data_IF_340884013683
#
_entry.id   IF_340884013683
#
_cell.length_a   1.000
_cell.length_b   1.000
_cell.length_c   1.000
_cell.angle_alpha   90.00
_cell.angle_beta   90.00
_cell.angle_gamma   90.00
#
_symmetry.space_group_name_H-M   'P 1'
#
loop_
_entity.id
_entity.type
_entity.pdbx_description
1 polymer ?
#
# COMPACT_ATOMS: atom_id res chain seq x y z
N UNK A 1 -0.84 -16.20 1.33
CA UNK A 1 -2.29 -15.00 1.59
C UNK A 1 -2.48 -13.83 1.74
N UNK A 2 -3.13 -13.02 1.45
CA UNK A 2 -3.05 -11.50 1.56
C UNK A 2 -3.84 -11.25 2.76
N UNK A 3 -2.14 -10.77 3.83
CA UNK A 3 -2.43 -10.23 5.29
C UNK A 3 -1.89 -8.94 5.97
N UNK A 4 -2.46 -8.70 6.93
CA UNK A 4 -2.45 -7.30 7.44
C UNK A 4 -1.94 -7.76 9.20
N UNK A 5 -1.17 -6.86 9.67
CA UNK A 5 -0.52 -7.01 11.04
C UNK A 5 -0.55 -5.50 11.44
N UNK A 6 -0.67 -5.05 12.81
CA UNK A 6 0.07 -3.67 13.18
C UNK A 6 1.28 -3.60 13.83
N UNK A 7 2.37 -3.34 13.32
CA UNK A 7 3.44 -3.25 13.67
C UNK A 7 4.04 -2.09 14.29
N UNK A 8 5.19 -1.69 14.94
CA UNK A 8 6.42 -0.69 15.32
C UNK A 8 7.62 -1.38 15.07
N UNK A 9 8.15 -0.05 14.77
CA UNK A 9 9.89 -0.38 14.33
C UNK A 9 10.98 0.19 15.04
N UNK A 10 11.79 -0.03 15.80
CA UNK A 10 12.80 0.28 16.30
C UNK A 10 13.23 2.15 15.98
N UNK A 11 13.55 2.24 14.98
CA UNK A 11 13.24 3.57 14.08
C UNK A 11 11.98 4.25 13.95
N UNK A 12 11.39 4.30 14.90
CA UNK A 12 9.87 4.75 14.33
C UNK A 12 9.03 4.76 15.89
N UNK A 13 8.91 6.13 15.95
CA UNK A 13 7.35 6.49 17.37
C UNK A 13 6.13 6.13 17.00
N UNK A 14 5.67 5.92 15.75
CA UNK A 14 4.67 5.69 15.12
C UNK A 14 3.95 4.22 14.95
N UNK A 15 2.81 3.34 15.12
CA UNK A 15 2.34 2.40 14.77
C UNK A 15 1.85 2.57 13.23
N UNK A 16 2.21 1.47 12.29
CA UNK A 16 1.28 1.22 11.53
C UNK A 16 1.19 -0.39 11.22
N UNK A 17 0.46 -0.36 9.67
CA UNK A 17 -0.33 -1.78 9.53
C UNK A 17 1.03 -2.02 8.34
N UNK A 18 1.13 -3.14 8.26
CA UNK A 18 2.05 -3.91 7.59
C UNK A 18 1.16 -4.79 6.51
N UNK A 19 1.60 -4.72 5.42
CA UNK A 19 0.79 -5.37 4.47
C UNK A 19 1.76 -6.82 4.02
N UNK A 20 1.22 -7.74 3.99
CA UNK A 20 2.20 -8.97 3.79
C UNK A 20 1.37 -9.75 2.72
N UNK A 21 2.45 -10.54 1.73
CA UNK A 21 2.03 -11.89 1.14
C UNK A 21 2.87 -13.12 1.25
N UNK A 22 2.02 -13.74 2.12
CA UNK A 22 2.86 -15.16 2.12
C UNK A 22 4.14 -14.57 2.91
N UNK A 23 3.47 -14.30 3.89
CA UNK A 23 4.03 -13.85 5.55
C UNK A 23 5.53 -12.94 4.89
N UNK A 24 5.69 -12.26 3.61
CA UNK A 24 7.00 -11.54 3.16
C UNK A 24 5.91 -10.31 3.47
N UNK A 25 6.30 -8.79 3.98
CA UNK A 25 5.78 -7.54 4.14
C UNK A 25 6.50 -7.46 2.54
N UNK A 26 5.13 -6.48 1.73
CA UNK A 26 5.47 -5.72 0.84
C UNK A 26 5.44 -4.88 0.81
N UNK A 27 4.67 -4.05 1.49
CA UNK A 27 4.22 -2.52 2.19
C UNK A 27 3.83 -2.43 3.28
N UNK A 28 3.29 -1.20 3.99
CA UNK A 28 2.58 -0.58 4.75
C UNK A 28 1.65 0.47 4.38
N UNK A 29 0.54 0.88 5.64
CA UNK A 29 -0.06 1.81 5.73
C UNK A 29 0.19 2.50 6.55
N UNK A 30 0.74 3.45 6.79
CA UNK A 30 1.01 4.33 7.91
C UNK A 30 0.38 5.88 8.13
N UNK A 31 0.45 6.08 9.22
CA UNK A 31 -0.22 7.99 9.53
C UNK A 31 0.70 8.81 9.56
N UNK A 32 0.44 9.66 8.87
CA UNK A 32 1.46 11.10 8.74
C UNK A 32 1.16 11.39 10.26
N UNK A 33 2.22 12.08 10.65
CA UNK A 33 2.57 12.84 11.62
C UNK A 33 2.00 13.83 12.40
N UNK A 34 1.00 14.54 11.20
CA UNK A 34 -0.49 15.69 11.68
C UNK A 34 -1.27 14.53 11.53
N UNK A 35 -1.35 13.61 11.90
CA UNK A 35 -2.59 12.31 11.72
C UNK A 35 -3.65 12.94 10.54
N UNK A 36 -3.64 13.62 9.93
CA UNK A 36 -4.51 14.30 9.03
C UNK A 36 -4.82 13.15 7.58
N UNK A 37 -3.49 12.33 7.19
CA UNK A 37 -3.58 11.46 6.26
C UNK A 37 -3.22 10.28 6.56
N UNK A 38 -3.42 8.98 6.13
CA UNK A 38 -2.79 8.22 5.75
C UNK A 38 -2.22 7.76 4.06
N UNK A 39 -1.19 6.96 4.12
CA UNK A 39 -0.37 6.87 3.18
C UNK A 39 0.26 5.42 2.99
N UNK A 40 -0.01 5.21 1.81
CA UNK A 40 0.25 3.17 1.06
C UNK A 40 1.58 3.20 1.12
N UNK A 41 2.20 2.60 1.54
CA UNK A 41 3.84 2.95 0.96
C UNK A 41 4.10 1.17 0.51
N UNK A 42 5.12 1.06 -0.74
CA UNK A 42 4.98 0.01 -1.27
C UNK A 42 6.19 -0.35 -1.26
N UNK A 43 7.01 -1.13 -1.01
CA UNK A 43 8.53 -1.56 -0.97
C UNK A 43 8.42 -2.69 -2.11
N UNK A 44 8.72 -2.27 -3.54
CA UNK A 44 9.77 -2.86 -4.57
C UNK A 44 11.25 -3.40 -4.38
N UNK A 45 11.72 -3.51 -5.41
CA UNK A 45 13.48 -4.47 -5.32
C UNK A 45 14.44 -3.25 -5.40
N UNK A 46 15.30 -3.47 -4.64
CA UNK A 46 16.81 -3.13 -4.12
C UNK A 46 16.82 -1.42 -4.51
N UNK A 47 15.89 -1.04 -3.32
CA UNK A 47 15.68 -0.04 -2.43
C UNK A 47 15.05 1.05 -3.49
N UNK A 48 13.86 1.01 -3.80
CA UNK A 48 12.87 1.65 -4.37
C UNK A 48 11.44 1.58 -3.70
N UNK A 49 11.16 2.66 -2.72
CA UNK A 49 9.99 3.00 -1.86
C UNK A 49 9.21 3.86 -2.96
N UNK A 50 8.12 3.44 -2.88
CA UNK A 50 6.98 4.12 -3.54
C UNK A 50 6.21 4.53 -2.37
N UNK A 51 5.22 6.00 -2.42
CA UNK A 51 4.79 6.40 -1.42
C UNK A 51 3.19 7.16 -2.07
N UNK A 52 2.05 6.74 -1.89
CA UNK A 52 1.23 7.07 -2.12
C UNK A 52 0.39 8.05 -1.22
N UNK A 53 -0.73 8.64 -1.20
CA UNK A 53 -1.63 9.43 -0.04
C UNK A 53 -2.74 7.77 -0.46
N UNK A 54 -3.35 7.40 0.53
CA UNK A 54 -4.50 6.46 0.85
C UNK A 54 -5.16 6.51 -0.14
N UNK A 55 -5.95 8.07 -0.02
CA UNK A 55 -7.20 7.80 -0.79
C UNK A 55 -7.32 8.22 -2.50
N UNK A 56 -6.20 8.81 -2.88
CA UNK A 56 -5.93 8.99 -3.94
C UNK A 56 -5.50 7.62 -5.06
N UNK A 57 -4.32 7.06 -4.06
CA UNK A 57 -4.56 5.67 -4.20
C UNK A 57 -5.75 4.52 -4.46
N UNK A 58 -5.96 4.66 -3.63
CA UNK A 58 -7.56 3.85 -3.71
C UNK A 58 -8.42 4.16 -5.07
N UNK A 59 -8.76 5.74 -5.62
CA UNK A 59 -9.13 5.96 -6.21
C UNK A 59 -8.69 5.87 -7.72
N UNK A 60 -7.33 5.52 -8.05
CA UNK A 60 -6.78 5.28 -9.02
C UNK A 60 -6.96 3.78 -9.29
N UNK A 61 -6.53 3.13 -8.17
CA UNK A 61 -6.62 1.71 -8.39
C UNK A 61 -8.03 0.99 -8.94
N UNK A 62 -9.42 1.77 -8.19
CA UNK A 62 -10.68 1.18 -8.71
C UNK A 62 -10.79 1.83 -10.29
N UNK A 63 -10.37 2.74 -10.38
CA UNK A 63 -10.42 3.33 -11.75
C UNK A 63 -9.68 2.43 -12.73
N UNK A 64 -8.59 1.74 -12.65
CA UNK A 64 -7.83 1.17 -13.59
C UNK A 64 -8.27 -0.44 -13.30
N UNK A 65 -9.27 -0.73 -12.15
CA UNK A 65 -10.13 -2.07 -12.03
C UNK A 65 -11.07 -1.57 -13.05
N UNK A 66 -11.56 -0.69 -13.15
CA UNK A 66 -12.72 -0.85 -14.27
C UNK A 66 -13.02 -0.66 -15.55
N UNK A 67 -11.62 0.22 -16.04
CA UNK A 67 -10.93 0.02 -16.94
C UNK A 67 -11.18 -1.78 -17.93
N UNK A 68 -9.64 -2.25 -17.03
CA UNK A 68 -9.27 -3.56 -17.59
C UNK A 68 -10.75 -4.48 -17.48
N UNK A 69 -11.74 -3.91 -16.60
CA UNK A 69 -13.18 -5.05 -16.66
C UNK A 69 -13.64 -5.10 -18.35
N UNK A 70 -13.66 -3.95 -18.46
CA UNK A 70 -14.40 -3.27 -20.19
C UNK A 70 -13.20 -3.41 -21.81
N UNK A 71 -12.07 -4.37 -20.93
CA UNK A 71 -11.10 -4.56 -22.33
C UNK A 71 -11.66 -5.85 -22.49
N UNK A 72 -11.92 -5.61 -23.93
CA UNK A 72 -11.87 -7.11 -24.46
C UNK A 72 -10.74 -7.87 -24.94
N UNK A 73 -10.58 -9.30 -24.61
CA UNK A 73 -9.29 -10.08 -24.73
C UNK A 73 -8.71 -9.57 -25.71
N UNK A 74 -7.09 -9.54 -25.51
CA UNK A 74 -6.59 -9.60 -26.71
C UNK A 74 -6.49 -11.19 -27.73
N UNK A 75 -6.50 -10.73 -28.74
CA UNK A 75 -6.74 -11.77 -29.53
C UNK A 75 -5.72 -12.77 -30.25
#
# INVERSE_FOLDING_TARGET
MLEYSVGSSVDREDLYAELSFNSVQWGEISLSQDRKSVNIIIYTNENNILEFQYDDFLQLIEKAKSHLLRLEPLS
#
